data_IF_108288908609
#
_entry.id   IF_108288908609
#
_cell.length_a   1.000
_cell.length_b   1.000
_cell.length_c   1.000
_cell.angle_alpha   90.00
_cell.angle_beta   90.00
_cell.angle_gamma   90.00
#
_symmetry.space_group_name_H-M   'P 1'
#
loop_
_entity.id
_entity.type
_entity.pdbx_description
1 polymer ?
#
# COMPACT_ATOMS: atom_id res chain seq x y z
N UNK A 1 -16.95 7.83 15.53
CA UNK A 1 -16.97 6.48 15.23
C UNK A 1 -16.41 6.26 14.15
N UNK A 2 -14.80 6.41 14.16
CA UNK A 2 -14.06 6.85 13.01
C UNK A 2 -12.74 5.51 13.13
N UNK A 3 -12.78 4.64 12.07
CA UNK A 3 -11.88 3.63 12.10
C UNK A 3 -10.61 3.80 10.78
N UNK A 4 -9.51 3.94 11.44
CA UNK A 4 -8.20 4.28 10.36
C UNK A 4 -7.49 2.90 10.25
N UNK A 5 -7.37 2.23 8.89
CA UNK A 5 -6.33 0.92 8.77
C UNK A 5 -5.21 1.02 7.76
N UNK A 6 -4.48 0.59 7.98
CA UNK A 6 -3.32 0.55 7.33
C UNK A 6 -3.19 -0.87 6.49
N UNK A 7 -3.27 -1.43 5.62
CA UNK A 7 -3.38 -3.03 4.69
C UNK A 7 -2.47 -3.16 3.67
N UNK A 8 -1.81 -4.46 4.33
CA UNK A 8 -0.43 -4.62 3.18
C UNK A 8 -1.13 -6.44 2.67
N UNK A 9 -1.29 -7.05 1.36
CA UNK A 9 -1.30 -8.17 1.01
C UNK A 9 0.04 -8.74 1.11
N UNK A 10 0.13 -10.52 1.23
CA UNK A 10 1.41 -11.04 1.10
C UNK A 10 1.38 -11.90 -0.42
N UNK A 11 2.34 -12.04 -0.62
CA UNK A 11 2.64 -13.10 -1.85
C UNK A 11 3.62 -14.06 -1.21
N UNK A 12 3.39 -15.16 -1.19
CA UNK A 12 4.30 -16.73 -1.24
C UNK A 12 4.74 -17.17 -2.31
N UNK A 13 5.88 -17.40 -2.89
CA UNK A 13 6.75 -18.03 -3.87
C UNK A 13 7.55 -18.85 -2.53
N UNK A 14 7.97 -20.21 -2.83
CA UNK A 14 8.81 -21.02 -2.48
C UNK A 14 9.82 -21.53 -3.21
N UNK A 15 10.99 -21.41 -3.19
CA UNK A 15 12.36 -21.97 -3.50
C UNK A 15 12.79 -22.13 -2.46
N UNK A 16 13.99 -23.20 -2.39
CA UNK A 16 14.82 -23.93 -1.19
C UNK A 16 16.12 -23.11 -1.55
N UNK A 17 16.72 -22.69 -0.32
CA UNK A 17 17.79 -23.42 1.00
C UNK A 17 19.17 -22.59 0.00
N UNK A 18 20.72 -23.09 -0.06
CA UNK A 18 21.46 -21.98 1.47
C UNK A 18 22.51 -20.97 1.02
N UNK A 19 23.60 -20.16 2.44
CA UNK A 19 24.37 -19.91 2.05
C UNK A 19 25.30 -18.62 1.94
N UNK A 20 25.22 -17.91 3.45
CA UNK A 20 26.70 -17.26 3.71
C UNK A 20 26.91 -15.91 2.93
N UNK A 21 26.87 -15.35 3.96
CA UNK A 21 28.44 -13.76 3.61
C UNK A 21 28.39 -13.45 5.35
N UNK A 22 29.77 -13.82 5.64
CA UNK A 22 30.56 -12.94 6.92
C UNK A 22 30.39 -11.20 6.25
N UNK A 23 30.48 -10.71 7.46
CA UNK A 23 30.71 -8.96 7.19
C UNK A 23 31.80 -8.41 8.01
N UNK A 24 32.30 -7.82 7.90
CA UNK A 24 33.11 -6.72 8.19
C UNK A 24 33.66 -5.82 6.89
N UNK A 25 34.37 -4.40 6.68
CA UNK A 25 33.91 -3.31 7.83
C UNK A 25 33.75 -2.43 6.90
N UNK A 26 33.02 -1.01 7.27
CA UNK A 26 33.32 0.52 7.51
C UNK A 26 34.96 0.46 6.80
N UNK A 27 34.45 2.14 5.80
CA UNK A 27 34.40 3.34 6.67
C UNK A 27 34.39 4.36 5.96
N UNK A 28 33.68 5.47 5.75
CA UNK A 28 34.27 6.85 5.51
C UNK A 28 34.83 7.48 4.83
N UNK A 29 34.05 8.40 4.37
CA UNK A 29 34.03 9.90 3.79
C UNK A 29 34.66 10.83 3.10
N UNK A 30 33.97 11.71 2.05
CA UNK A 30 35.17 12.76 1.93
C UNK A 30 34.16 14.01 1.65
N UNK A 31 34.06 15.16 2.20
CA UNK A 31 33.69 16.37 1.46
C UNK A 31 34.64 16.60 -0.07
N UNK A 32 33.96 17.73 -0.55
CA UNK A 32 33.51 19.14 0.03
C UNK A 32 33.45 20.25 -1.18
N UNK A 33 32.05 21.10 -1.18
CA UNK A 33 32.32 22.30 -1.75
C UNK A 33 32.00 22.90 -2.95
N UNK A 34 30.94 23.71 -2.60
CA UNK A 34 30.50 24.83 -3.48
C UNK A 34 30.82 25.62 -4.17
N UNK A 35 30.42 26.23 -5.69
CA UNK A 35 30.09 27.80 -5.90
C UNK A 35 29.21 27.91 -7.20
N UNK A 36 28.63 29.16 -6.84
CA UNK A 36 27.47 29.95 -7.34
C UNK A 36 27.97 30.77 -8.10
N UNK A 37 26.99 31.21 -9.04
CA UNK A 37 26.43 32.95 -9.67
C UNK A 37 26.54 32.83 -10.87
N UNK A 38 24.80 33.37 -10.91
CA UNK A 38 24.36 34.59 -12.36
C UNK A 38 24.96 34.37 -13.65
N UNK A 39 23.38 34.10 -14.57
CA UNK A 39 22.55 34.96 -14.98
C UNK A 39 23.36 35.08 -16.47
N UNK A 40 22.01 35.11 -17.48
CA UNK A 40 21.63 35.99 -18.76
C UNK A 40 22.49 36.60 -20.04
N UNK A 41 22.03 36.84 -21.00
CA UNK A 41 20.94 36.55 -21.82
C UNK A 41 21.29 37.35 -23.14
N UNK A 42 20.32 37.03 -24.14
CA UNK A 42 20.38 37.63 -25.72
C UNK A 42 19.45 36.78 -26.40
N UNK A 43 18.67 36.79 -26.71
CA UNK A 43 17.88 38.01 -27.42
C UNK A 43 18.32 37.40 -29.15
N UNK A 44 17.00 37.35 -30.32
CA UNK A 44 15.78 37.63 -30.55
C UNK A 44 14.88 37.66 -31.73
N UNK A 45 13.95 37.39 -31.44
CA UNK A 45 12.84 37.28 -32.09
C UNK A 45 12.80 37.53 -34.00
N UNK A 46 12.24 36.68 -34.79
CA UNK A 46 10.64 37.34 -35.27
C UNK A 46 10.34 36.52 -36.03
N UNK A 47 8.58 36.31 -36.12
CA UNK A 47 7.37 36.35 -36.03
C UNK A 47 6.78 36.62 -37.99
N UNK A 48 6.21 36.26 -38.56
CA UNK A 48 4.96 36.42 -38.26
C UNK A 48 4.50 35.01 -39.50
N UNK A 49 3.24 33.99 -39.37
CA UNK A 49 1.98 34.65 -39.20
C UNK A 49 1.61 34.25 -40.75
N UNK A 50 0.46 33.41 -41.26
CA UNK A 50 -0.63 32.91 -40.84
C UNK A 50 -1.41 31.91 -41.88
N UNK A 51 -2.44 31.37 -41.61
CA UNK A 51 -3.39 30.79 -42.19
C UNK A 51 -3.73 30.09 -42.88
N UNK A 52 -4.71 28.77 -42.49
CA UNK A 52 -5.47 28.20 -43.67
C UNK A 52 -5.66 27.06 -44.96
N UNK A 53 -6.38 25.86 -44.74
CA UNK A 53 -7.07 25.26 -45.85
C UNK A 53 -6.67 24.57 -46.85
N UNK A 54 -6.66 23.38 -46.87
CA UNK A 54 -7.54 22.31 -47.35
C UNK A 54 -7.55 22.17 -48.61
N UNK A 55 -7.19 21.43 -49.81
CA UNK A 55 -8.16 20.94 -50.87
C UNK A 55 -7.70 20.00 -51.40
N UNK A 56 -8.61 18.84 -51.49
CA UNK A 56 -7.99 17.17 -51.86
C UNK A 56 -7.41 17.30 -53.51
N UNK A 57 -6.59 16.32 -54.00
CA UNK A 57 -6.41 15.70 -55.06
C UNK A 57 -5.94 14.71 -54.90
N UNK A 58 -6.26 13.18 -54.68
CA UNK A 58 -5.47 12.28 -55.61
C UNK A 58 -5.54 11.93 -56.90
N UNK A 59 -4.08 12.06 -57.74
CA UNK A 59 -3.85 10.40 -57.53
C UNK A 59 -2.15 10.96 -58.43
N UNK A 60 -1.27 10.03 -58.02
CA UNK A 60 -0.95 9.01 -58.48
C UNK A 60 0.49 8.22 -57.96
N UNK A 61 0.60 6.65 -57.97
CA UNK A 61 1.36 6.05 -57.27
C UNK A 61 2.76 6.23 -58.69
N UNK A 62 3.86 6.53 -58.06
CA UNK A 62 4.98 5.79 -58.44
C UNK A 62 5.73 5.06 -57.61
N UNK A 63 5.92 3.78 -58.11
CA UNK A 63 5.93 2.76 -56.84
C UNK A 63 7.73 3.13 -57.04
N UNK A 64 8.49 3.56 -56.55
CA UNK A 64 10.24 3.37 -56.61
C UNK A 64 10.26 2.39 -55.32
N UNK A 65 10.72 1.14 -55.45
CA UNK A 65 10.43 0.06 -54.47
C UNK A 65 11.82 0.25 -53.81
N UNK A 66 12.05 0.77 -52.99
CA UNK A 66 12.97 1.24 -51.84
C UNK A 66 12.44 -0.57 -51.24
N UNK A 67 13.39 -1.22 -51.33
CA UNK A 67 13.81 -2.54 -50.88
C UNK A 67 14.85 -2.15 -49.28
N UNK A 68 13.67 -2.04 -48.39
CA UNK A 68 14.15 -1.91 -47.60
C UNK A 68 14.53 -3.29 -47.02
N UNK A 69 15.82 -3.60 -46.75
CA UNK A 69 16.39 -3.86 -46.05
C UNK A 69 16.91 -4.58 -44.58
N UNK A 70 15.85 -5.12 -44.48
CA UNK A 70 15.43 -5.41 -42.87
C UNK A 70 16.00 -6.49 -42.57
N UNK A 71 17.20 -6.03 -41.53
CA UNK A 71 18.25 -6.80 -41.37
C UNK A 71 17.31 -7.25 -39.96
N UNK A 72 17.43 -8.34 -40.16
CA UNK A 72 17.06 -9.15 -39.04
C UNK A 72 18.02 -9.59 -37.95
N UNK A 73 18.57 -8.84 -37.03
CA UNK A 73 19.29 -8.91 -35.70
C UNK A 73 19.31 -10.08 -35.38
N UNK A 74 19.54 -11.92 -36.03
CA UNK A 74 19.73 -12.67 -34.67
C UNK A 74 20.66 -12.47 -33.42
N UNK A 75 20.07 -11.88 -31.91
CA UNK A 75 20.76 -11.50 -30.84
C UNK A 75 20.41 -12.58 -30.61
N UNK A 76 21.88 -13.27 -30.21
CA UNK A 76 21.76 -14.87 -29.00
C UNK A 76 21.15 -14.38 -27.61
N UNK A 77 20.22 -15.48 -27.33
CA UNK A 77 19.89 -15.64 -26.25
C UNK A 77 20.63 -15.45 -24.87
N UNK A 78 22.39 -15.83 -25.24
CA UNK A 78 23.26 -15.34 -24.55
C UNK A 78 23.74 -14.32 -24.11
N UNK A 79 23.65 -13.86 -25.27
CA UNK A 79 24.14 -12.47 -25.25
C UNK A 79 23.02 -11.23 -24.76
N UNK A 80 21.66 -11.77 -24.98
CA UNK A 80 20.46 -11.15 -23.95
C UNK A 80 20.74 -11.32 -22.13
N UNK A 81 20.57 -12.31 -21.85
CA UNK A 81 21.11 -13.08 -20.80
C UNK A 81 22.24 -12.12 -20.01
N UNK A 82 23.53 -11.87 -21.38
CA UNK A 82 24.41 -11.33 -20.73
C UNK A 82 24.26 -9.79 -20.20
N UNK A 83 24.01 -9.10 -21.08
CA UNK A 83 23.20 -7.49 -21.21
C UNK A 83 21.93 -7.38 -20.30
N UNK A 84 21.27 -8.37 -19.78
CA UNK A 84 20.80 -8.56 -18.25
C UNK A 84 21.04 -7.94 -17.39
N UNK A 85 22.41 -9.53 -17.29
CA UNK A 85 22.95 -9.57 -15.87
C UNK A 85 24.24 -8.10 -15.58
N UNK A 86 24.84 -7.69 -17.41
CA UNK A 86 25.63 -6.42 -16.82
C UNK A 86 24.61 -5.11 -16.90
N UNK A 87 23.34 -4.74 -16.96
CA UNK A 87 22.59 -4.14 -16.62
C UNK A 87 22.55 -3.10 -15.81
N UNK A 88 23.17 -1.87 -15.59
CA UNK A 88 23.26 -1.19 -14.14
C UNK A 88 22.06 -1.28 -13.54
N UNK A 89 20.78 -1.59 -14.19
CA UNK A 89 19.66 -1.43 -14.11
C UNK A 89 19.66 -2.38 -12.78
N UNK A 90 19.71 -3.57 -13.08
CA UNK A 90 19.93 -5.20 -12.23
C UNK A 90 20.87 -4.91 -11.05
N UNK A 91 22.08 -4.10 -11.13
CA UNK A 91 23.17 -4.04 -10.11
C UNK A 91 22.54 -3.04 -9.21
N UNK A 92 21.79 -2.18 -9.36
CA UNK A 92 21.07 -1.22 -8.65
C UNK A 92 19.66 -1.78 -7.93
N UNK A 93 19.49 -2.71 -7.96
CA UNK A 93 18.14 -3.31 -7.53
C UNK A 93 18.39 -4.02 -5.99
N UNK A 94 19.17 -3.62 -5.60
CA UNK A 94 19.43 -4.09 -3.92
C UNK A 94 18.73 -2.54 -3.27
N UNK A 95 18.89 -0.94 -3.92
CA UNK A 95 18.22 -0.07 -3.94
C UNK A 95 17.30 -0.04 -4.47
N UNK A 96 16.70 -0.80 -5.61
CA UNK A 96 15.43 -0.70 -6.01
C UNK A 96 14.46 -1.84 -5.30
N UNK A 97 14.56 -1.83 -4.03
CA UNK A 97 13.55 -1.85 -2.80
C UNK A 97 13.08 -0.83 -3.12
N UNK A 98 11.29 -0.57 -3.38
CA UNK A 98 10.46 -0.13 -3.38
C UNK A 98 10.65 1.11 -1.76
N UNK A 99 11.42 1.93 -2.20
CA UNK A 99 11.45 3.20 -1.05
C UNK A 99 10.25 3.93 -1.12
N UNK A 100 9.22 3.75 -0.62
CA UNK A 100 8.12 4.75 -0.43
C UNK A 100 8.09 6.22 0.66
N UNK A 101 8.45 7.22 -0.34
CA UNK A 101 8.07 9.01 0.18
C UNK A 101 7.13 9.23 0.10
N UNK A 102 6.88 10.44 0.98
CA UNK A 102 5.61 11.40 0.82
C UNK A 102 5.55 12.04 -0.63
N UNK A 103 7.05 11.96 -1.42
CA UNK A 103 6.40 12.32 -3.15
C UNK A 103 6.41 11.62 -3.73
N UNK A 104 6.20 9.83 -3.49
CA UNK A 104 5.98 8.47 -4.07
C UNK A 104 4.49 8.71 -3.56
N UNK A 105 3.96 8.58 -2.15
CA UNK A 105 2.85 7.60 -1.91
C UNK A 105 1.82 7.15 -2.51
N UNK A 106 1.54 7.79 -2.94
CA UNK A 106 -0.01 7.74 -3.99
C UNK A 106 0.41 7.11 -5.59
N UNK A 107 1.56 6.86 -5.75
CA UNK A 107 1.79 5.60 -6.87
C UNK A 107 1.74 4.23 -6.34
N UNK A 108 1.97 4.02 -4.98
CA UNK A 108 2.21 3.10 -4.09
C UNK A 108 1.37 2.43 -3.38
N UNK A 109 0.34 3.59 -2.77
CA UNK A 109 -0.92 3.54 -1.78
C UNK A 109 -2.04 3.81 -2.17
N UNK A 110 -2.72 3.05 -2.15
CA UNK A 110 -4.53 3.45 -2.12
C UNK A 110 -5.37 4.49 -1.39
N UNK A 111 -5.86 4.88 -1.42
CA UNK A 111 -6.93 6.02 -0.43
C UNK A 111 -8.05 5.06 -0.41
N UNK A 112 -8.70 4.77 0.82
CA UNK A 112 -10.51 4.47 0.69
C UNK A 112 -11.06 5.10 1.70
N UNK A 113 -12.59 5.13 1.37
CA UNK A 113 -13.00 5.93 2.46
C UNK A 113 -12.93 7.65 2.60
N UNK A 114 -12.80 7.77 4.08
CA UNK A 114 -12.60 9.07 4.48
C UNK A 114 -11.05 9.61 4.33
N UNK A 115 -10.26 8.46 3.79
CA UNK A 115 -8.99 8.98 3.76
C UNK A 115 -8.33 9.54 2.89
N UNK A 116 -7.31 11.23 3.41
CA UNK A 116 -7.39 12.01 2.77
C UNK A 116 -5.37 12.23 2.86
N UNK A 117 -4.59 12.52 1.58
CA UNK A 117 -3.05 13.09 1.55
C UNK A 117 -2.50 14.13 1.49
N UNK A 118 -1.76 14.80 2.31
CA UNK A 118 -1.68 15.74 2.04
C UNK A 118 -0.02 15.46 1.72
N UNK A 119 1.02 15.65 0.64
CA UNK A 119 1.85 15.54 -0.26
C UNK A 119 3.16 16.36 0.32
N UNK A 120 2.70 17.71 0.68
CA UNK A 120 3.31 18.46 1.34
C UNK A 120 3.92 18.22 2.58
N UNK A 121 3.02 17.68 3.58
CA UNK A 121 3.37 17.39 4.93
C UNK A 121 3.94 16.01 5.06
N UNK A 122 3.25 15.16 3.77
CA UNK A 122 3.39 13.99 3.76
C UNK A 122 2.33 12.75 5.23
N UNK A 123 1.57 13.33 5.28
CA UNK A 123 0.67 13.20 6.25
C UNK A 123 -0.64 12.20 5.47
N UNK A 124 -1.36 11.32 5.78
CA UNK A 124 -2.09 11.12 5.76
C UNK A 124 -3.55 10.80 6.66
N UNK A 125 -4.17 11.88 6.60
CA UNK A 125 -5.66 11.94 7.73
C UNK A 125 -6.20 10.60 7.58
N UNK A 126 -6.32 9.96 7.90
CA UNK A 126 -7.27 8.39 7.68
C UNK A 126 -9.16 8.81 7.87
N UNK A 127 -9.05 9.34 9.07
CA UNK A 127 -10.25 9.78 9.99
C UNK A 127 -10.02 11.26 10.38
N UNK A 128 -10.68 12.31 10.15
CA UNK A 128 -11.42 13.85 10.58
C UNK A 128 -11.61 13.64 11.54
N UNK A 129 -11.23 14.08 12.94
CA UNK A 129 -12.28 14.51 13.87
C UNK A 129 -13.75 14.65 13.93
N UNK A 130 -14.20 13.55 12.95
CA UNK A 130 -15.81 13.53 13.12
C UNK A 130 -16.35 12.49 13.45
N UNK A 131 -18.02 12.20 13.53
CA UNK A 131 -18.71 11.50 13.64
C UNK A 131 -18.55 10.26 12.02
N UNK A 132 -18.75 9.15 12.77
CA UNK A 132 -19.24 7.93 11.40
C UNK A 132 -18.37 8.40 10.33
N UNK A 133 -16.69 8.22 10.98
CA UNK A 133 -15.91 7.86 9.13
C UNK A 133 -15.00 6.94 9.55
N UNK A 134 -14.76 6.03 8.40
CA UNK A 134 -14.24 5.14 8.00
C UNK A 134 -13.21 5.18 6.49
N UNK A 135 -12.00 5.12 7.13
CA UNK A 135 -10.55 5.44 5.80
C UNK A 135 -9.58 4.43 6.15
N UNK A 136 -9.16 4.25 5.16
CA UNK A 136 -7.84 3.35 5.01
C UNK A 136 -7.18 3.67 3.97
N UNK A 137 -6.08 3.04 3.99
CA UNK A 137 -5.41 3.14 3.18
C UNK A 137 -4.06 2.00 2.94
N UNK A 138 -3.72 1.22 1.54
CA UNK A 138 -3.59 0.11 1.54
C UNK A 138 -2.30 0.17 0.28
N UNK A 139 -1.12 -0.85 -0.01
CA UNK A 139 -0.66 -1.20 -1.07
C UNK A 139 -1.09 -1.72 -2.04
N UNK A 140 -0.79 -1.26 -3.03
CA UNK A 140 -1.70 -1.68 -4.63
C UNK A 140 -0.49 -2.67 -5.00
N UNK A 141 0.50 -3.37 -4.07
CA UNK A 141 0.88 -4.38 -4.27
C UNK A 141 1.49 -5.29 -3.36
N UNK A 142 1.54 -6.44 -3.25
CA UNK A 142 2.02 -7.60 -2.27
C UNK A 142 3.17 -7.37 -2.00
N UNK A 143 3.64 -7.30 -0.32
CA UNK A 143 5.10 -7.53 -0.19
C UNK A 143 4.82 -9.03 -0.13
N UNK A 144 6.33 -9.24 -0.01
CA UNK A 144 7.18 -10.18 -0.23
C UNK A 144 8.09 -10.49 1.21
N UNK A 145 7.54 -11.62 2.15
CA UNK A 145 8.10 -11.72 3.39
C UNK A 145 9.11 -11.98 3.47
N UNK A 146 9.64 -12.85 2.66
CA UNK A 146 11.40 -13.52 2.52
C UNK A 146 12.17 -12.35 2.27
N UNK A 147 12.00 -11.06 2.20
CA UNK A 147 12.48 -10.14 2.52
C UNK A 147 12.33 -8.95 3.39
N UNK A 148 13.13 -8.56 4.61
CA UNK A 148 12.83 -7.89 4.91
C UNK A 148 12.52 -6.34 4.59
N UNK A 149 11.11 -5.99 5.19
CA UNK A 149 10.84 -4.34 4.83
C UNK A 149 11.29 -3.88 6.11
N UNK A 150 10.84 -2.01 6.32
CA UNK A 150 11.01 -1.17 7.48
C UNK A 150 9.53 -0.25 6.88
N UNK A 151 8.70 -0.40 8.38
CA UNK A 151 7.75 0.45 8.47
C UNK A 151 8.47 2.24 9.61
N UNK A 152 8.88 3.27 8.84
CA UNK A 152 9.35 4.30 9.80
C UNK A 152 8.17 5.40 9.61
N UNK A 153 7.39 5.42 10.72
CA UNK A 153 6.84 6.91 10.92
C UNK A 153 5.93 7.62 11.98
N UNK A 154 5.09 8.59 12.45
CA UNK A 154 4.61 8.79 13.27
C UNK A 154 3.07 8.37 13.39
N UNK A 155 2.46 8.44 14.03
CA UNK A 155 1.24 8.50 14.58
C UNK A 155 0.22 9.32 15.23
N UNK A 156 -0.98 9.66 14.95
CA UNK A 156 -1.48 10.74 15.64
C UNK A 156 -3.18 9.76 15.85
N UNK A 157 -3.20 9.94 17.43
CA UNK A 157 -4.28 9.07 17.75
C UNK A 157 -5.44 10.42 17.84
N UNK A 158 -5.36 11.77 17.80
CA UNK A 158 -6.70 12.47 18.21
C UNK A 158 -6.15 12.98 19.42
N UNK A 159 -6.89 13.66 20.52
CA UNK A 159 -6.71 14.48 22.03
C UNK A 159 -7.96 14.16 22.30
N UNK A 160 -8.72 13.87 21.84
CA UNK A 160 -10.21 13.54 22.72
C UNK A 160 -9.95 12.92 23.62
N UNK A 161 -10.60 12.58 25.26
CA UNK A 161 -10.54 11.90 26.09
C UNK A 161 -11.10 10.80 25.76
N UNK A 162 -12.21 10.84 25.31
CA UNK A 162 -13.59 9.76 25.02
C UNK A 162 -13.41 9.58 23.00
N UNK A 163 -12.21 9.75 22.67
CA UNK A 163 -11.78 9.78 21.25
C UNK A 163 -11.98 8.16 20.60
N UNK A 164 -12.59 7.99 19.35
CA UNK A 164 -12.53 6.27 18.95
C UNK A 164 -12.88 6.56 17.66
N UNK A 165 -12.21 5.50 17.33
CA UNK A 165 -12.30 4.08 17.24
C UNK A 165 -10.36 3.39 17.59
N UNK A 166 -10.04 3.83 16.95
CA UNK A 166 -8.22 3.58 17.00
C UNK A 166 -7.81 3.69 15.77
N UNK A 167 -6.85 2.91 15.66
CA UNK A 167 -5.95 2.73 13.98
C UNK A 167 -5.54 1.21 14.43
N UNK A 168 -5.70 0.26 13.10
CA UNK A 168 -5.08 -0.84 12.85
C UNK A 168 -4.06 -0.92 11.92
N UNK A 169 -3.16 -1.64 12.18
CA UNK A 169 -2.03 -2.02 10.96
C UNK A 169 -1.64 -3.80 10.57
N UNK A 170 -2.39 -3.96 9.21
CA UNK A 170 -2.39 -4.99 9.05
C UNK A 170 -1.58 -5.64 7.88
N UNK A 171 -1.25 -6.67 7.62
CA UNK A 171 -0.76 -7.39 6.86
C UNK A 171 -1.51 -9.15 6.58
N UNK A 172 -2.06 -8.91 5.35
CA UNK A 172 -2.78 -10.31 5.85
C UNK A 172 -2.77 -11.02 3.94
N UNK A 173 -3.50 -11.98 3.64
CA UNK A 173 -3.08 -12.88 2.63
C UNK A 173 -4.02 -13.02 1.68
N UNK A 174 -5.09 -11.99 2.25
CA UNK A 174 -6.15 -11.28 0.69
C UNK A 174 -5.80 -11.04 -0.57
N UNK A 175 -7.00 -9.86 -1.24
CA UNK A 175 -6.30 -9.26 -2.31
C UNK A 175 -6.06 -7.70 -1.49
N UNK A 176 -5.08 -7.13 -2.44
CA UNK A 176 -4.96 -5.50 -2.08
C UNK A 176 -6.06 -4.50 -2.03
N UNK A 177 -7.14 -5.16 -2.17
CA UNK A 177 -8.39 -4.52 -2.32
C UNK A 177 -9.04 -4.57 -1.02
N UNK A 178 -8.76 -5.94 -0.20
CA UNK A 178 -9.28 -6.34 0.89
C UNK A 178 -8.90 -5.26 1.95
N UNK A 179 -10.30 -4.52 2.36
CA UNK A 179 -10.15 -3.81 4.01
C UNK A 179 -10.89 -5.03 4.91
N UNK A 180 -10.46 -4.20 6.17
CA UNK A 180 -10.89 -5.01 7.47
C UNK A 180 -12.14 -4.10 8.00
N UNK A 181 -12.84 -4.96 8.69
CA UNK A 181 -14.03 -3.75 9.25
C UNK A 181 -14.21 -2.75 10.14
N UNK A 182 -15.20 -1.90 10.09
CA UNK A 182 -14.81 -0.40 10.83
C UNK A 182 -15.22 -1.05 12.73
N UNK A 183 -15.39 0.28 13.36
CA UNK A 183 -15.53 -0.08 14.96
C UNK A 183 -14.57 -1.24 15.17
N UNK A 184 -14.92 -1.80 16.71
CA UNK A 184 -13.97 -3.02 17.17
C UNK A 184 -13.28 -3.79 16.51
N UNK A 185 -13.32 -3.70 15.08
CA UNK A 185 -12.55 -4.23 14.33
C UNK A 185 -11.36 -4.09 14.06
N UNK A 186 -10.90 -2.60 14.08
CA UNK A 186 -10.09 -1.80 14.15
C UNK A 186 -9.62 -2.00 12.76
N UNK A 187 -10.65 -1.90 11.57
CA UNK A 187 -9.36 -2.67 10.43
C UNK A 187 -9.08 -3.61 9.97
N UNK A 188 -8.82 -4.36 11.25
CA UNK A 188 -8.47 -5.82 11.08
C UNK A 188 -9.27 -7.13 10.59
N UNK A 189 -10.33 -7.12 12.19
CA UNK A 189 -11.52 -7.89 11.46
C UNK A 189 -11.78 -8.35 9.94
N UNK A 190 -11.86 -9.28 9.70
CA UNK A 190 -12.65 -9.35 8.05
C UNK A 190 -10.90 -9.92 6.65
N UNK A 191 -10.41 -9.42 7.62
CA UNK A 191 -9.05 -9.76 6.46
C UNK A 191 -8.57 -11.32 6.46
N UNK A 192 -8.35 -11.72 5.53
CA UNK A 192 -8.03 -13.13 5.76
C UNK A 192 -6.57 -13.28 6.24
N UNK A 193 -6.56 -14.54 7.39
CA UNK A 193 -5.43 -14.93 7.52
C UNK A 193 -4.44 -13.38 8.00
N UNK A 194 -4.61 -12.58 8.78
CA UNK A 194 -4.24 -11.57 8.96
C UNK A 194 -3.32 -11.45 10.26
N UNK A 195 -1.81 -10.89 10.51
CA UNK A 195 -1.14 -10.37 11.48
C UNK A 195 -1.06 -8.85 11.68
N UNK A 196 -1.69 -8.47 12.66
CA UNK A 196 -2.07 -6.98 12.70
C UNK A 196 -1.12 -6.65 14.30
N UNK A 197 -1.40 -5.32 14.20
CA UNK A 197 -1.36 -4.40 15.51
C UNK A 197 -2.25 -3.51 15.52
N UNK A 198 -2.62 -3.35 16.62
CA UNK A 198 -3.58 -1.75 17.18
C UNK A 198 -2.94 -1.09 17.78
N UNK A 199 -3.61 0.03 17.55
CA UNK A 199 -3.30 0.70 19.01
C UNK A 199 -4.85 1.55 18.92
N UNK A 200 -5.48 1.13 20.31
CA UNK A 200 -7.16 1.40 20.14
C UNK A 200 -7.33 2.40 21.25
N UNK A 201 -8.25 3.14 20.91
CA UNK A 201 -8.72 4.12 22.09
C UNK A 201 -10.16 3.95 23.00
N UNK A 202 -10.64 3.12 22.38
CA UNK A 202 -12.48 2.60 22.84
C UNK A 202 -12.28 1.42 23.43
N UNK A 203 -13.07 1.37 24.59
CA UNK A 203 -12.98 -0.16 24.95
C UNK A 203 -14.57 -0.76 24.52
N UNK A 204 -14.32 -1.82 23.92
CA UNK A 204 -15.62 -2.63 23.02
C UNK A 204 -15.55 -3.69 23.99
N UNK A 205 -16.88 -4.46 24.41
CA UNK A 205 -17.19 -5.89 24.77
C UNK A 205 -17.58 -6.28 23.34
N UNK A 206 -17.76 -7.96 23.81
CA UNK A 206 -18.32 -8.48 22.41
C UNK A 206 -19.47 -8.06 21.99
N UNK A 207 -19.48 -8.25 20.72
CA UNK A 207 -20.49 -8.22 20.08
C UNK A 207 -20.75 -9.06 18.84
N UNK A 208 -22.09 -9.62 19.28
CA UNK A 208 -22.49 -11.08 18.01
C UNK A 208 -22.86 -10.10 16.47
N UNK A 209 -22.79 -11.10 15.86
CA UNK A 209 -23.13 -10.76 14.43
C UNK A 209 -24.45 -10.76 14.42
N UNK A 210 -24.64 -9.61 13.58
CA UNK A 210 -26.31 -9.05 13.88
C UNK A 210 -26.97 -10.02 12.26
N UNK A 211 -26.16 -10.34 10.94
CA UNK A 211 -26.58 -10.79 10.02
C UNK A 211 -26.32 -12.06 10.14
N UNK A 212 -26.83 -12.70 9.18
CA UNK A 212 -26.47 -14.15 8.85
C UNK A 212 -25.94 -14.44 7.71
N UNK A 213 -25.40 -13.62 7.30
CA UNK A 213 -24.75 -13.79 5.88
C UNK A 213 -22.79 -13.88 6.45
N UNK A 214 -22.36 -14.74 5.48
CA UNK A 214 -20.74 -15.03 5.81
C UNK A 214 -20.51 -13.73 5.81
N UNK A 215 -19.16 -13.46 6.60
CA UNK A 215 -18.21 -11.66 6.51
C UNK A 215 -17.76 -11.17 5.28
N UNK A 216 -17.78 -11.87 4.27
CA UNK A 216 -17.05 -11.48 2.76
C UNK A 216 -18.26 -10.52 2.43
N UNK A 217 -20.05 -10.83 2.39
CA UNK A 217 -20.67 -10.46 1.63
C UNK A 217 -21.53 -9.41 2.98
N UNK A 218 -20.60 -8.78 3.90
CA UNK A 218 -20.77 -7.65 4.61
C UNK A 218 -19.61 -6.29 4.39
N UNK A 219 -20.84 -5.59 4.43
CA UNK A 219 -20.05 -4.26 4.01
C UNK A 219 -19.06 -3.50 5.33
N UNK A 220 -17.91 -3.45 4.80
CA UNK A 220 -17.19 -3.23 5.99
C UNK A 220 -17.21 -2.13 6.75
N UNK A 221 -18.07 -1.03 6.52
CA UNK A 221 -18.35 -0.19 7.32
C UNK A 221 -19.70 -0.08 8.48
N UNK A 222 -20.40 -1.86 8.13
CA UNK A 222 -21.24 -2.12 8.73
C UNK A 222 -20.99 -2.86 9.81
N UNK A 223 -20.21 -2.70 10.91
CA UNK A 223 -19.43 -3.67 11.77
C UNK A 223 -20.40 -3.94 12.71
N UNK A 224 -21.66 -3.54 12.91
CA UNK A 224 -22.86 -4.60 13.83
C UNK A 224 -23.21 -5.77 12.83
N UNK A 225 -23.38 -5.74 11.34
CA UNK A 225 -23.62 -7.19 10.93
C UNK A 225 -22.50 -7.73 11.13
N UNK A 226 -21.00 -7.44 10.90
CA UNK A 226 -20.37 -8.21 10.93
C UNK A 226 -19.65 -8.94 12.53
N UNK A 227 -19.91 -8.13 13.70
CA UNK A 227 -19.60 -8.79 14.63
C UNK A 227 -17.74 -7.91 15.46
N UNK A 228 -17.55 -7.84 16.37
CA UNK A 228 -16.60 -7.92 17.15
C UNK A 228 -16.19 -8.77 18.15
N UNK A 229 -15.22 -9.42 18.78
CA UNK A 229 -14.59 -9.70 19.85
C UNK A 229 -14.35 -8.62 20.55
N UNK A 230 -14.51 -8.73 22.18
CA UNK A 230 -14.18 -8.46 23.10
C UNK A 230 -12.69 -7.77 22.84
N UNK A 231 -12.29 -6.53 23.70
CA UNK A 231 -11.19 -6.03 24.21
C UNK A 231 -10.45 -7.16 25.32
N UNK A 232 -9.13 -7.26 25.14
CA UNK A 232 -8.76 -7.50 26.56
C UNK A 232 -8.07 -7.10 27.36
N UNK A 233 -8.22 -5.73 27.18
CA UNK A 233 -7.88 -4.54 28.04
C UNK A 233 -8.78 -3.31 27.85
N UNK A 234 -8.64 -2.57 28.95
CA UNK A 234 -9.32 -0.86 29.21
C UNK A 234 -8.41 -0.05 28.28
N UNK A 235 -8.95 0.80 27.41
CA UNK A 235 -8.30 1.42 26.83
C UNK A 235 -7.86 2.84 27.33
N UNK A 236 -6.93 3.41 26.45
CA UNK A 236 -6.31 2.89 25.43
C UNK A 236 -5.21 2.04 25.39
N UNK A 237 -4.74 1.16 24.69
CA UNK A 237 -4.09 0.77 24.45
C UNK A 237 -3.54 0.06 23.47
N UNK A 238 -2.04 -0.54 23.19
CA UNK A 238 -2.01 -1.33 21.99
C UNK A 238 -1.40 -2.77 21.74
N UNK A 239 -1.92 -3.89 21.59
CA UNK A 239 -1.93 -4.89 21.36
C UNK A 239 -1.62 -5.75 19.54
N UNK A 240 -0.38 -6.88 19.40
CA UNK A 240 -1.14 -7.75 18.61
C UNK A 240 -2.45 -8.13 18.32
N UNK A 241 -2.48 -8.44 16.87
CA UNK A 241 -4.23 -9.12 16.66
C UNK A 241 -3.75 -10.26 15.64
N UNK A 242 -4.57 -11.17 15.72
CA UNK A 242 -4.83 -11.79 14.59
C UNK A 242 -5.93 -12.77 13.96
N UNK A 243 -6.15 -12.66 13.00
CA UNK A 243 -7.10 -13.38 12.32
C UNK A 243 -7.62 -14.89 12.14
N UNK A 244 -7.86 -15.43 12.70
CA UNK A 244 -8.56 -16.74 12.21
C UNK A 244 -10.18 -17.25 11.48
N UNK A 245 -10.36 -18.13 10.48
CA UNK A 245 -11.27 -18.51 9.99
C UNK A 245 -12.43 -19.33 10.71
N UNK A 246 -12.96 -18.13 11.30
CA UNK A 246 -13.90 -19.02 12.51
C UNK A 246 -15.67 -18.77 12.47
N UNK A 247 -16.22 -19.99 12.67
CA UNK A 247 -17.75 -20.52 12.91
C UNK A 247 -18.00 -19.15 14.32
N UNK A 248 -18.71 -18.15 13.85
CA UNK A 248 -19.62 -17.62 15.22
C UNK A 248 -20.68 -17.32 14.98
N UNK A 249 -21.31 -17.31 16.40
CA UNK A 249 -22.58 -17.64 16.24
C UNK A 249 -23.18 -15.64 16.36
N UNK A 250 -24.13 -15.62 15.38
CA UNK A 250 -24.68 -14.46 15.07
C UNK A 250 -25.96 -14.37 16.45
N UNK A 251 -26.20 -13.22 16.95
CA UNK A 251 -27.61 -13.05 18.11
C UNK A 251 -28.48 -13.88 17.99
N UNK A 252 -28.82 -14.26 17.09
CA UNK A 252 -30.11 -15.60 17.02
C UNK A 252 -29.63 -17.13 17.08
N UNK A 253 -28.25 -16.89 17.26
CA UNK A 253 -27.60 -18.45 16.87
C UNK A 253 -27.30 -18.69 15.82
N UNK A 254 -27.05 -18.50 15.01
CA UNK A 254 -27.11 -19.09 13.82
C UNK A 254 -25.48 -19.05 13.06
N UNK A 255 -24.83 -20.01 12.56
CA UNK A 255 -23.11 -20.15 12.57
C UNK A 255 -23.04 -19.56 11.18
N UNK A 256 -22.17 -18.44 11.45
CA UNK A 256 -21.78 -17.86 10.02
C UNK A 256 -20.31 -17.70 10.23
N UNK A 257 -19.53 -17.84 8.83
CA UNK A 257 -17.86 -18.14 8.71
C UNK A 257 -17.42 -16.45 8.91
N UNK A 258 -16.56 -16.23 9.59
CA UNK A 258 -15.48 -15.05 9.88
C UNK A 258 -14.62 -15.05 9.66
N UNK A 259 -13.37 -13.78 8.91
CA UNK A 259 -12.01 -13.91 9.98
C UNK A 259 -12.23 -13.28 10.36
N UNK A 260 -12.42 -13.63 12.03
CA UNK A 260 -12.43 -12.89 13.39
C UNK A 260 -11.61 -12.53 13.49
N UNK A 261 -11.34 -11.46 14.36
CA UNK A 261 -10.25 -10.80 15.07
C UNK A 261 -9.87 -10.98 16.40
N UNK A 262 -8.86 -11.18 16.86
CA UNK A 262 -8.44 -11.32 18.79
C UNK A 262 -7.40 -10.80 18.71
N UNK A 263 -7.25 -10.55 20.00
CA UNK A 263 -6.21 -9.36 20.45
C UNK A 263 -5.32 -11.20 20.62
N UNK A 264 -3.53 -10.83 20.23
CA UNK A 264 -2.84 -11.99 20.65
C UNK A 264 -2.53 -12.04 21.90
N UNK A 265 -2.37 -13.31 22.70
CA UNK A 265 -2.27 -13.32 24.49
C UNK A 265 -0.49 -12.48 24.92
N UNK A 266 -0.52 -12.43 25.60
CA UNK A 266 0.49 -11.82 26.40
C UNK A 266 1.54 -10.63 25.53
N UNK A 267 0.50 -10.35 24.58
CA UNK A 267 1.43 -9.02 23.92
C UNK A 267 1.39 -7.61 24.44
N UNK A 268 0.99 -7.33 25.35
CA UNK A 268 0.33 -5.99 25.94
C UNK A 268 1.51 -5.64 27.11
#
# INVERSE_FOLDING_TARGET
>A
MGISVFSLGLGMLVTSRPVSADVAATSTSSSAVRAETTSASSSSATKADSTSASSSSAVKAETTSAKTRQTVTKISYNTLLQQLRTSKALATDKEALTHVTKDNFLAYFSLNGSATYDQNAGIVTITPDEYNKVGNFSLKSKIDMNTSFTLTGKVNLGSNPNGADGIGFAFHNGNTTDIGNAGGNLGIGGLQNALGFKLDTWSNGYQAPQSDKDGSQIDSTNSNDFGWNGDSMNAPYGTFVDTENEEVATKDGIKVQRWWAKDVDGTS
#
